data_IF_191577640248
#
_entry.id   IF_191577640248
#
_cell.length_a   1.000
_cell.length_b   1.000
_cell.length_c   1.000
_cell.angle_alpha   90.00
_cell.angle_beta   90.00
_cell.angle_gamma   90.00
#
_symmetry.space_group_name_H-M   'P 1'
#
loop_
_entity.id
_entity.type
_entity.pdbx_description
1 polymer ?
#
# COMPACT_ATOMS: atom_id res chain seq x y z
N UNK A 1 2.53 13.47 7.58
CA UNK A 1 1.63 13.30 6.23
C UNK A 1 2.12 12.72 5.62
N UNK A 2 3.51 12.84 4.51
CA UNK A 2 3.94 11.80 3.52
C UNK A 2 3.81 10.64 3.83
N UNK A 3 3.94 9.99 4.75
CA UNK A 3 4.17 8.22 5.17
C UNK A 3 2.77 8.01 5.49
N UNK A 4 1.99 8.62 5.75
CA UNK A 4 0.55 8.43 5.91
C UNK A 4 -0.47 8.28 4.56
N UNK A 5 -0.17 8.97 3.62
CA UNK A 5 -0.43 9.33 2.58
C UNK A 5 0.11 8.21 1.65
N UNK A 6 1.40 8.17 1.44
CA UNK A 6 2.24 6.71 0.95
C UNK A 6 1.50 5.55 1.40
N UNK A 7 1.42 4.98 2.64
CA UNK A 7 0.87 4.24 3.23
C UNK A 7 -0.87 3.83 2.66
N UNK A 8 -1.26 5.13 3.03
CA UNK A 8 -3.12 5.25 1.99
C UNK A 8 -2.89 4.62 0.55
N UNK A 9 -2.50 5.38 -0.09
CA UNK A 9 -2.11 5.21 -1.35
C UNK A 9 -1.57 3.99 -2.03
N UNK A 10 -0.72 2.92 -1.38
CA UNK A 10 -0.47 2.06 -1.81
C UNK A 10 -1.27 0.89 -1.41
N UNK A 11 -2.04 0.99 -0.76
CA UNK A 11 -3.47 -0.42 -0.61
C UNK A 11 -3.91 -0.30 -2.24
N UNK A 12 -4.28 0.32 -2.76
CA UNK A 12 -5.47 0.88 -4.30
C UNK A 12 -3.88 -0.28 -5.21
N UNK A 13 -2.83 0.11 -5.05
CA UNK A 13 -1.64 -0.08 -6.10
C UNK A 13 -1.73 -2.06 -5.76
N UNK A 14 -1.95 -2.39 -4.31
CA UNK A 14 -1.32 -3.34 -3.74
C UNK A 14 -2.97 -4.09 -4.52
N UNK A 15 -4.30 -3.59 -4.32
CA UNK A 15 -5.28 -4.38 -5.05
C UNK A 15 -5.26 -4.31 -6.42
N UNK A 16 -4.58 -3.68 -7.08
CA UNK A 16 -4.83 -3.50 -8.91
C UNK A 16 -3.54 -4.75 -9.10
N UNK A 17 -2.41 -5.01 -8.01
CA UNK A 17 -1.42 -6.05 -8.04
C UNK A 17 -2.44 -7.46 -7.82
N UNK A 18 -2.75 -7.55 -6.90
CA UNK A 18 -4.40 -8.78 -6.55
C UNK A 18 -5.16 -9.14 -7.81
N UNK A 19 -5.77 -7.90 -8.30
CA UNK A 19 -7.16 -8.54 -8.97
C UNK A 19 -6.38 -8.44 -10.37
N UNK A 20 -5.02 -7.88 -11.20
CA UNK A 20 -4.62 -8.43 -11.77
C UNK A 20 -3.60 -9.99 -11.98
N UNK A 21 -3.35 -10.02 -10.53
CA UNK A 21 -2.49 -11.31 -10.31
C UNK A 21 -0.76 -10.93 -11.15
N UNK A 22 -0.94 -9.99 -10.77
CA UNK A 22 0.87 -9.24 -11.36
C UNK A 22 1.39 -8.17 -10.82
N UNK A 23 2.76 -7.89 -10.64
CA UNK A 23 3.53 -7.43 -10.18
C UNK A 23 3.78 -5.95 -10.69
N UNK A 24 3.98 -4.67 -10.33
CA UNK A 24 4.32 -3.69 -11.07
C UNK A 24 5.47 -4.39 -12.38
N UNK A 25 5.37 -3.97 -13.75
CA UNK A 25 5.84 -3.97 -14.86
C UNK A 25 6.46 -2.61 -15.25
N UNK A 26 7.15 -1.78 -14.32
CA UNK A 26 7.86 -0.61 -14.42
C UNK A 26 9.30 -0.48 -15.26
N UNK A 27 8.47 0.12 -17.49
CA UNK A 27 9.57 0.59 -17.84
C UNK A 27 11.04 1.37 -17.30
N UNK A 28 9.89 2.30 -16.77
CA UNK A 28 11.17 3.49 -16.10
C UNK A 28 11.12 3.77 -14.92
N UNK A 29 11.43 3.20 -13.89
CA UNK A 29 11.73 3.44 -12.06
C UNK A 29 11.64 4.78 -11.71
N UNK A 30 12.68 5.50 -12.11
CA UNK A 30 12.31 6.98 -11.90
C UNK A 30 10.73 7.54 -12.25
N UNK A 31 10.61 7.59 -13.26
CA UNK A 31 8.91 8.48 -13.74
C UNK A 31 8.39 7.61 -12.74
N UNK A 32 8.10 6.72 -12.60
CA UNK A 32 7.13 5.82 -11.48
C UNK A 32 7.25 6.40 -9.93
N UNK A 33 8.87 6.35 -10.17
CA UNK A 33 8.43 7.02 -8.24
C UNK A 33 8.18 8.10 -8.26
N UNK A 34 8.50 9.38 -9.13
CA UNK A 34 7.97 10.77 -9.57
C UNK A 34 6.37 11.07 -9.35
N UNK A 35 5.85 10.02 -10.72
CA UNK A 35 4.49 9.92 -9.79
C UNK A 35 3.93 10.16 -8.85
N UNK A 36 4.45 8.64 -7.77
CA UNK A 36 4.28 8.16 -6.97
C UNK A 36 4.02 9.48 -5.93
N UNK A 37 5.49 9.99 -6.34
CA UNK A 37 5.40 11.29 -4.66
C UNK A 37 4.78 12.00 -5.48
N UNK A 38 3.77 12.51 -6.99
CA UNK A 38 3.66 13.91 -6.85
C UNK A 38 1.96 13.07 -6.28
N UNK A 39 1.39 11.91 -6.35
CA UNK A 39 0.43 11.65 -5.99
C UNK A 39 0.30 12.00 -4.71
N UNK A 40 1.26 11.09 -4.28
CA UNK A 40 0.92 11.54 -2.15
C UNK A 40 0.99 12.79 -1.93
N UNK A 41 1.47 13.98 -2.87
CA UNK A 41 2.04 15.49 -2.45
C UNK A 41 0.19 15.49 -2.61
N UNK A 42 -0.91 15.52 -3.20
CA UNK A 42 -2.11 15.48 -3.66
C UNK A 42 -2.62 15.71 -2.40
N UNK A 43 -2.44 14.45 -1.36
CA UNK A 43 -2.89 14.53 -0.18
C UNK A 43 -2.23 15.46 1.29
N UNK A 44 -3.14 16.24 1.92
CA UNK A 44 -2.86 17.41 2.49
C UNK A 44 -3.57 17.33 3.50
N UNK A 45 -4.51 16.73 3.59
CA UNK A 45 -5.12 16.50 4.90
C UNK A 45 -5.37 14.88 5.62
N UNK A 46 -5.85 14.98 7.11
CA UNK A 46 -6.04 13.69 7.55
C UNK A 46 -7.45 13.16 7.16
N UNK A 47 -8.31 14.04 6.70
CA UNK A 47 -9.38 13.57 6.20
C UNK A 47 -9.20 12.89 5.36
N UNK A 48 -8.58 13.31 4.19
CA UNK A 48 -8.12 12.52 2.94
C UNK A 48 -7.34 11.31 2.51
N UNK A 49 -6.32 11.51 3.83
CA UNK A 49 -5.48 10.30 4.31
C UNK A 49 -6.57 9.14 4.56
N UNK A 50 -7.61 9.15 5.29
CA UNK A 50 -8.75 8.41 5.88
C UNK A 50 -9.19 8.13 4.76
N UNK A 51 -9.88 8.97 4.01
CA UNK A 51 -11.09 8.45 2.44
C UNK A 51 -9.84 7.47 1.81
N UNK A 52 -8.50 8.21 1.64
CA UNK A 52 -7.52 7.38 0.36
C UNK A 52 -7.57 5.90 0.96
N UNK A 53 -7.60 5.52 2.66
CA UNK A 53 -6.83 4.51 3.34
C UNK A 53 -8.23 3.53 3.28
N UNK A 54 -9.46 4.22 3.48
CA UNK A 54 -10.66 3.43 3.92
C UNK A 54 -11.25 2.79 2.27
N UNK A 55 -10.85 3.47 1.19
CA UNK A 55 -11.19 2.84 -0.28
C UNK A 55 -10.18 2.35 -0.43
N UNK A 56 -8.66 1.99 -0.08
CA UNK A 56 -7.50 1.07 -0.35
C UNK A 56 -7.95 -0.05 0.45
N UNK A 57 -8.80 0.17 1.52
CA UNK A 57 -8.89 -1.53 2.53
C UNK A 57 -10.47 -1.73 1.70
N UNK A 58 -10.94 -0.98 1.17
CA UNK A 58 -12.17 -1.76 0.26
C UNK A 58 -11.64 -2.44 -1.07
N UNK A 59 -10.95 -1.45 -1.69
CA UNK A 59 -10.28 -2.06 -2.54
C UNK A 59 -9.40 -3.60 -2.83
N UNK A 60 -8.93 -3.20 -1.63
CA UNK A 60 -7.82 -4.81 -1.53
C UNK A 60 -8.97 -6.11 -1.13
N UNK A 61 -9.68 -5.86 0.01
CA UNK A 61 -10.73 -6.87 -0.08
C UNK A 61 -11.37 -7.88 -1.12
N UNK A 62 -12.02 -6.18 -1.90
CA UNK A 62 -12.83 -6.85 -2.90
C UNK A 62 -11.72 -7.50 -4.11
N UNK A 63 -10.90 -7.66 -4.01
CA UNK A 63 -9.52 -8.06 -4.98
C UNK A 63 -9.46 -9.45 -4.20
N UNK A 64 -9.25 -9.66 -2.85
CA UNK A 64 -8.99 -10.46 -2.43
C UNK A 64 -10.35 -11.83 -1.88
N UNK A 65 -11.25 -11.31 -2.47
CA UNK A 65 -12.77 -12.21 -2.82
C UNK A 65 -12.84 -12.32 -3.48
N UNK A 66 -11.93 -11.85 -4.80
CA UNK A 66 -11.72 -11.96 -6.39
C UNK A 66 -11.14 -13.53 -6.51
N UNK A 67 -10.46 -13.97 -5.20
CA UNK A 67 -9.27 -14.88 -5.38
C UNK A 67 -9.86 -16.24 -5.48
N UNK A 68 -9.42 -17.08 -5.94
CA UNK A 68 -10.00 -18.73 -5.93
C UNK A 68 -8.86 -19.31 -5.00
N UNK A 69 -8.82 -20.54 -4.69
CA UNK A 69 -7.54 -21.36 -4.31
C UNK A 69 -6.13 -21.59 -5.00
N UNK A 70 -6.84 -21.95 -6.24
CA UNK A 70 -5.55 -22.25 -7.36
C UNK A 70 -4.71 -21.08 -7.54
N UNK A 71 -5.10 -19.79 -7.50
CA UNK A 71 -4.46 -18.47 -7.53
C UNK A 71 -3.22 -18.44 -6.07
N UNK A 72 -3.52 -18.82 -5.24
CA UNK A 72 -2.51 -18.83 -4.24
C UNK A 72 -1.05 -19.32 -4.26
N UNK A 73 -1.12 -20.29 -5.08
CA UNK A 73 0.28 -21.01 -5.35
C UNK A 73 0.92 -20.57 -6.20
N UNK A 74 0.49 -19.10 -7.32
CA UNK A 74 0.99 -18.36 -8.06
C UNK A 74 2.23 -18.03 -7.84
N UNK A 75 3.31 -18.37 -8.35
CA UNK A 75 4.51 -16.89 -8.81
C UNK A 75 4.07 -16.17 -9.74
N UNK A 76 4.61 -14.78 -9.83
CA UNK A 76 4.35 -13.52 -10.44
C UNK A 76 5.76 -13.19 -10.78
N UNK A 77 6.09 -12.93 -11.81
CA UNK A 77 6.86 -12.83 -12.83
C UNK A 77 6.82 -10.96 -12.58
N UNK A 78 8.00 -10.29 -12.65
CA UNK A 78 8.24 -8.61 -12.37
C UNK A 78 8.77 -8.13 -13.87
N UNK A 79 8.89 -9.37 -15.02
CA UNK A 79 9.94 -9.23 -15.93
C UNK A 79 11.59 -8.56 -15.41
N UNK A 80 12.10 -8.41 -14.57
CA UNK A 80 12.62 -7.42 -13.82
C UNK A 80 13.74 -8.59 -13.09
N UNK A 81 13.86 -10.17 -13.46
CA UNK A 81 14.63 -10.78 -12.64
C UNK A 81 14.59 -11.30 -11.59
N UNK A 82 13.32 -10.90 -11.09
CA UNK A 82 12.81 -11.17 -9.30
C UNK A 82 11.38 -11.55 -9.60
N UNK A 83 10.86 -12.88 -8.79
CA UNK A 83 9.18 -12.57 -8.90
C UNK A 83 8.59 -12.50 -7.18
N UNK A 84 7.56 -12.79 -7.35
CA UNK A 84 6.62 -12.34 -5.77
C UNK A 84 5.97 -13.78 -6.07
N UNK A 85 5.59 -14.95 -4.76
CA UNK A 85 4.69 -15.42 -4.22
C UNK A 85 3.27 -14.98 -4.44
N UNK A 86 2.18 -15.23 -4.79
CA UNK A 86 0.70 -14.52 -4.69
C UNK A 86 0.49 -14.51 -3.06
N UNK A 87 0.85 -15.81 -2.50
CA UNK A 87 0.74 -15.77 -0.94
C UNK A 87 1.82 -14.57 -0.15
N UNK A 88 2.54 -14.29 -0.39
CA UNK A 88 2.94 -12.83 -0.19
C UNK A 88 2.57 -11.48 -0.71
N UNK A 89 2.01 -11.98 -1.95
CA UNK A 89 1.52 -10.41 -2.10
C UNK A 89 -0.11 -10.29 -1.34
N UNK A 90 -0.69 -11.19 -0.92
CA UNK A 90 -2.11 -10.91 -0.41
C UNK A 90 -2.03 -10.54 1.14
N UNK A 91 -0.47 -11.18 2.01
CA UNK A 91 -0.13 -10.36 2.73
C UNK A 91 0.73 -9.13 3.04
N UNK A 92 0.97 -8.84 1.87
CA UNK A 92 1.39 -7.47 1.91
C UNK A 92 1.00 -6.01 2.27
N UNK A 93 -0.46 -6.05 1.85
CA UNK A 93 -0.98 -5.02 2.72
C UNK A 93 -0.96 -4.44 3.79
N UNK A 94 -1.40 -5.76 4.64
CA UNK A 94 -1.35 -6.08 6.65
C UNK A 94 0.09 -5.37 6.55
N UNK A 95 1.18 -6.03 6.18
CA UNK A 95 2.65 -5.60 6.39
C UNK A 95 2.74 -4.44 6.47
N UNK A 96 2.71 -4.06 5.00
CA UNK A 96 3.55 -2.59 4.69
C UNK A 96 2.43 -1.47 5.56
N UNK A 97 1.44 -1.34 5.24
CA UNK A 97 0.48 -0.80 6.85
C UNK A 97 1.41 -0.81 7.89
N UNK A 98 1.40 -2.54 8.81
CA UNK A 98 2.12 -2.31 9.90
C UNK A 98 3.41 -1.37 9.89
N UNK A 99 4.58 -1.97 9.01
CA UNK A 99 5.30 -0.96 9.04
C UNK A 99 5.42 0.22 9.16
N UNK A 100 4.86 0.65 8.25
CA UNK A 100 4.48 2.73 8.51
C UNK A 100 3.76 2.94 9.59
N UNK A 101 2.79 2.38 10.08
CA UNK A 101 2.30 2.36 11.33
C UNK A 101 3.48 2.87 12.43
N UNK A 102 4.51 1.79 12.83
CA UNK A 102 5.51 2.00 13.26
C UNK A 102 6.74 3.21 13.31
N UNK A 103 6.77 3.73 11.94
CA UNK A 103 7.49 4.52 11.55
C UNK A 103 6.38 5.94 12.13
N UNK A 104 5.22 6.49 11.78
CA UNK A 104 4.79 7.23 12.76
C UNK A 104 4.56 7.51 13.97
N UNK A 105 4.20 6.14 15.07
CA UNK A 105 4.66 6.26 16.34
C UNK A 105 5.89 6.31 16.60
N UNK A 106 6.93 5.64 16.03
CA UNK A 106 8.51 6.67 16.09
C UNK A 106 8.34 8.43 15.71
N UNK A 107 7.68 8.80 15.00
CA UNK A 107 7.92 10.34 14.95
C UNK A 107 7.08 11.13 15.97
N UNK A 108 5.71 9.90 16.54
CA UNK A 108 5.02 10.99 17.48
C UNK A 108 5.68 10.95 18.90
N UNK A 109 6.51 9.83 19.08
CA UNK A 109 7.33 9.55 20.11
C UNK A 109 8.71 10.33 19.69
N UNK A 110 9.05 11.18 19.01
CA UNK A 110 9.97 11.95 18.80
C UNK A 110 9.80 13.79 19.10
N UNK A 111 8.30 13.71 18.70
CA UNK A 111 7.61 14.92 18.91
C UNK A 111 6.99 15.27 20.11
N UNK A 112 7.59 13.93 21.00
CA UNK A 112 6.03 14.10 22.51
C UNK A 112 4.69 14.18 22.24
N UNK A 113 4.75 13.81 20.97
CA UNK A 113 3.07 13.72 20.41
C UNK A 113 2.13 12.76 21.08
N UNK A 114 2.21 12.26 22.02
CA UNK A 114 1.78 11.18 22.60
C UNK A 114 0.23 11.00 23.18
N UNK A 115 -0.65 12.32 22.75
CA UNK A 115 -1.75 12.34 22.68
C UNK A 115 -2.95 11.26 21.77
N UNK A 116 -3.05 9.95 22.03
CA UNK A 116 -3.83 9.33 21.58
C UNK A 116 -5.45 9.16 21.66
N UNK A 117 -5.41 10.34 22.02
CA UNK A 117 -7.21 10.25 21.98
C UNK A 117 -7.92 11.62 21.37
N UNK A 118 -8.36 11.05 20.21
CA UNK A 118 -9.86 11.88 19.55
C UNK A 118 -11.12 12.07 21.07
N UNK A 119 -11.21 13.45 20.83
CA UNK A 119 -12.55 13.91 21.11
C UNK A 119 -13.57 13.32 20.25
#
# INVERSE_FOLDING_TARGET
MRIAAHAALYLDRFAQMIANQQVPAVENLDAWLAQVESEERTITSRDQVTEAFQSGIRAVSAALDSLTPADLDKSLDSGQGWSMSMTFLINLPAWHTTLHLGQIDYLQTCRNDQTIYTD
#
